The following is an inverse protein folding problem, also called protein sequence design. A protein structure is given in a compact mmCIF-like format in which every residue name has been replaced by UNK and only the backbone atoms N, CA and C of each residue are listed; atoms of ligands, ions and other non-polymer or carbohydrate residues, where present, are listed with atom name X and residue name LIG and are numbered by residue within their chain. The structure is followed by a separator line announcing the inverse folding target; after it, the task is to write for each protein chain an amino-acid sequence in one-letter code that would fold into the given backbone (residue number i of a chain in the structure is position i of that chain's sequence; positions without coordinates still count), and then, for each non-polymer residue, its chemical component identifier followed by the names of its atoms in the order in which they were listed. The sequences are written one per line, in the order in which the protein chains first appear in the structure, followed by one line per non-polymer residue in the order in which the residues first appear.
data_IF_156118301230
#
_entry.id   IF_156118301230
#
_cell.length_a   1.000
_cell.length_b   1.000
_cell.length_c   1.000
_cell.angle_alpha   90.00
_cell.angle_beta   90.00
_cell.angle_gamma   90.00
#
_symmetry.space_group_name_H-M   'P 1'
#
loop_
_entity.id
_entity.type
_entity.pdbx_description
1 polymer ?
#
# COMPACT_ATOMS: atom_id res chain seq x y z
N UNK A 1 30.24 -4.61 -31.23
CA UNK A 1 28.95 -5.23 -30.55
C UNK A 1 27.85 -4.85 -30.49
N UNK A 2 27.74 -3.57 -31.18
CA UNK A 2 26.58 -3.14 -32.20
C UNK A 2 25.45 -3.91 -32.25
N UNK A 3 25.70 -5.04 -32.79
CA UNK A 3 24.57 -6.29 -32.91
C UNK A 3 23.92 -7.21 -31.86
N UNK A 4 24.63 -7.00 -30.58
CA UNK A 4 24.26 -7.46 -29.71
C UNK A 4 23.53 -6.90 -28.45
N UNK A 5 24.15 -5.33 -28.90
CA UNK A 5 23.63 -3.88 -27.97
C UNK A 5 22.05 -3.92 -28.25
N UNK A 6 21.44 -3.71 -29.97
CA UNK A 6 20.12 -3.60 -30.32
C UNK A 6 19.66 -4.88 -30.51
N UNK A 7 20.46 -6.11 -30.37
CA UNK A 7 19.24 -7.34 -29.83
C UNK A 7 18.81 -7.30 -28.77
N UNK A 8 19.81 -6.85 -27.61
CA UNK A 8 19.05 -6.58 -26.43
C UNK A 8 18.34 -5.64 -26.02
N UNK A 9 18.26 -4.30 -26.61
CA UNK A 9 16.95 -3.89 -27.19
C UNK A 9 15.55 -3.97 -27.42
N UNK A 10 15.71 -4.37 -28.70
CA UNK A 10 14.85 -5.06 -29.57
C UNK A 10 14.11 -5.93 -28.50
N UNK A 11 15.14 -7.05 -27.71
CA UNK A 11 14.23 -8.27 -26.45
C UNK A 11 13.22 -7.67 -25.88
N UNK A 12 14.00 -6.36 -24.63
CA UNK A 12 13.62 -5.62 -24.01
C UNK A 12 11.96 -4.97 -24.06
N UNK A 13 12.19 -4.56 -25.16
CA UNK A 13 11.18 -3.58 -26.06
C UNK A 13 9.75 -4.43 -26.51
N UNK A 14 10.31 -5.75 -26.51
CA UNK A 14 9.20 -6.94 -26.99
C UNK A 14 8.43 -7.44 -25.83
N UNK A 15 8.48 -6.85 -24.00
CA UNK A 15 7.77 -6.51 -23.19
C UNK A 15 6.68 -5.85 -23.01
N UNK A 16 6.92 -5.14 -23.71
CA UNK A 16 5.88 -3.75 -23.76
C UNK A 16 4.90 -3.42 -25.06
N UNK A 17 3.38 -3.13 -24.83
CA UNK A 17 2.57 -2.55 -25.75
C UNK A 17 2.82 -1.92 -27.17
N UNK A 18 4.32 -2.14 -27.90
CA UNK A 18 4.73 -1.36 -28.78
C UNK A 18 4.42 -2.24 -29.97
N UNK A 19 3.89 -1.57 -31.54
CA UNK A 19 4.05 -2.39 -32.44
C UNK A 19 5.59 -2.66 -33.08
N UNK A 20 5.04 -3.97 -34.21
CA UNK A 20 6.76 -4.32 -34.72
C UNK A 20 7.39 -3.07 -35.68
N UNK A 21 6.58 -1.62 -35.76
CA UNK A 21 7.16 -0.98 -36.52
C UNK A 21 8.09 0.03 -35.40
N UNK A 22 7.06 0.42 -34.83
CA UNK A 22 7.98 1.57 -33.89
C UNK A 22 9.04 0.76 -32.92
N UNK A 23 8.65 -0.41 -32.72
CA UNK A 23 10.16 -1.07 -32.33
C UNK A 23 11.27 -0.93 -33.46
N UNK A 24 11.12 -1.52 -34.60
CA UNK A 24 11.82 -1.39 -35.78
C UNK A 24 12.42 0.25 -35.78
N UNK A 25 11.46 1.23 -35.69
CA UNK A 25 12.27 2.73 -35.81
C UNK A 25 12.81 3.31 -34.69
N UNK A 26 12.55 2.71 -33.35
CA UNK A 26 13.52 2.98 -31.99
C UNK A 26 14.86 2.05 -32.64
N UNK A 27 14.78 0.75 -33.14
CA UNK A 27 15.88 0.35 -32.95
C UNK A 27 16.79 1.16 -33.88
N UNK A 28 16.05 1.59 -35.22
CA UNK A 28 16.81 2.60 -36.72
C UNK A 28 17.52 3.55 -35.52
N UNK A 29 16.53 4.05 -34.82
CA UNK A 29 17.62 5.49 -34.28
C UNK A 29 18.43 5.26 -33.47
N UNK A 30 18.32 4.28 -32.96
CA UNK A 30 19.87 3.99 -31.87
C UNK A 30 20.56 3.46 -32.73
N UNK A 31 20.41 2.37 -33.72
CA UNK A 31 21.36 2.19 -34.49
C UNK A 31 22.17 3.15 -35.74
N UNK A 32 21.76 4.16 -36.14
CA UNK A 32 21.97 5.55 -36.26
C UNK A 32 22.96 6.35 -35.44
N UNK A 33 22.59 6.22 -34.13
CA UNK A 33 23.35 7.05 -33.23
C UNK A 33 24.52 5.78 -32.58
N UNK A 34 24.54 4.77 -32.43
CA UNK A 34 25.60 3.69 -32.70
C UNK A 34 26.58 4.47 -33.54
N UNK A 35 26.52 4.32 -35.05
CA UNK A 35 26.93 4.59 -36.42
C UNK A 35 27.86 6.15 -35.66
N UNK A 36 26.71 6.83 -35.69
CA UNK A 36 27.79 8.33 -35.46
C UNK A 36 28.25 8.63 -34.09
N UNK A 37 28.27 7.73 -33.23
CA UNK A 37 29.38 7.70 -32.36
C UNK A 37 31.21 6.76 -32.86
N UNK A 38 30.63 6.06 -33.42
CA UNK A 38 32.14 4.89 -34.14
C UNK A 38 32.65 6.16 -35.44
N UNK A 39 31.35 7.22 -36.38
CA UNK A 39 32.24 7.68 -36.72
C UNK A 39 32.74 9.16 -36.38
N UNK A 40 32.46 9.55 -34.83
CA UNK A 40 33.07 10.30 -34.21
C UNK A 40 34.38 9.93 -33.97
N UNK A 41 35.06 8.33 -33.71
CA UNK A 41 36.29 7.91 -33.32
C UNK A 41 36.14 7.34 -32.31
N UNK A 42 34.43 6.96 -31.37
CA UNK A 42 34.18 6.43 -30.11
C UNK A 42 34.77 4.57 -30.43
N UNK A 43 35.20 4.35 -29.31
CA UNK A 43 35.22 2.79 -29.41
C UNK A 43 33.78 2.16 -28.79
N UNK A 44 33.57 0.76 -29.06
CA UNK A 44 32.47 0.50 -28.92
C UNK A 44 31.60 0.42 -27.41
N UNK A 45 32.73 0.43 -26.23
CA UNK A 45 32.37 0.52 -25.05
C UNK A 45 32.16 2.14 -24.68
N UNK A 46 32.61 3.41 -25.19
CA UNK A 46 32.43 4.18 -25.03
C UNK A 46 31.39 5.18 -25.44
N UNK A 47 31.21 4.39 -26.78
CA UNK A 47 29.63 4.14 -27.62
C UNK A 47 28.01 4.00 -26.29
N UNK A 48 28.68 2.57 -26.38
CA UNK A 48 27.58 2.28 -25.08
C UNK A 48 27.32 3.07 -23.72
N UNK A 49 28.34 3.36 -23.03
CA UNK A 49 28.55 4.19 -22.03
C UNK A 49 27.61 5.77 -22.59
N UNK A 50 28.02 6.17 -23.37
CA UNK A 50 26.96 7.38 -23.97
C UNK A 50 25.84 7.05 -23.97
N UNK A 51 25.22 5.92 -24.35
CA UNK A 51 24.22 5.56 -25.06
C UNK A 51 23.05 5.21 -24.09
N UNK A 52 23.65 4.89 -23.22
CA UNK A 52 23.54 3.77 -21.73
C UNK A 52 23.21 2.42 -22.03
N UNK A 53 23.14 1.75 -20.74
CA UNK A 53 22.96 0.17 -21.02
C UNK A 53 21.35 -0.06 -21.39
N UNK A 54 21.28 -1.25 -22.40
CA UNK A 54 19.70 -1.53 -23.23
C UNK A 54 18.70 -1.56 -21.78
N UNK A 55 18.98 -2.11 -20.83
CA UNK A 55 18.05 -2.01 -19.91
C UNK A 55 17.65 -0.47 -19.35
N UNK A 56 18.45 0.60 -19.09
CA UNK A 56 18.01 1.78 -18.99
C UNK A 56 17.58 2.76 -19.87
N UNK A 57 17.91 2.09 -20.78
CA UNK A 57 17.38 3.13 -22.26
C UNK A 57 16.08 2.21 -22.83
N UNK A 58 15.72 1.11 -22.45
CA UNK A 58 14.34 0.18 -22.50
C UNK A 58 13.47 0.86 -21.38
N UNK A 59 14.18 1.62 -20.04
CA UNK A 59 13.10 1.48 -19.26
C UNK A 59 12.82 3.03 -19.55
N UNK A 60 13.49 3.71 -20.07
CA UNK A 60 13.24 5.72 -19.84
C UNK A 60 12.61 5.87 -21.06
N UNK A 61 12.69 4.55 -22.28
CA UNK A 61 11.63 4.88 -23.60
C UNK A 61 10.11 3.84 -23.03
N UNK A 62 10.30 3.15 -22.19
CA UNK A 62 9.46 2.14 -21.57
C UNK A 62 8.54 2.75 -20.46
N UNK A 63 8.52 3.97 -20.16
CA UNK A 63 7.73 4.93 -19.09
C UNK A 63 6.61 5.23 -20.05
N UNK A 64 6.67 5.36 -21.10
CA UNK A 64 5.71 5.67 -22.33
C UNK A 64 4.81 4.72 -22.73
N UNK A 65 4.86 3.44 -22.53
CA UNK A 65 4.14 2.88 -22.80
C UNK A 65 3.59 1.35 -22.12
N UNK A 66 2.33 1.35 -22.56
CA UNK A 66 1.74 0.09 -20.79
C UNK A 66 2.67 -1.05 -21.41
N UNK A 67 3.29 -2.05 -19.95
CA UNK A 67 3.69 -3.38 -20.43
C UNK A 67 2.53 -4.39 -21.00
N UNK A 68 3.09 -5.61 -21.84
CA UNK A 68 1.99 -6.40 -22.24
C UNK A 68 2.00 -7.01 -20.95
N UNK A 69 0.17 -7.43 -21.19
CA UNK A 69 0.05 -8.50 -19.69
C UNK A 69 0.66 -9.28 -20.20
N UNK A 70 1.10 -10.14 -18.63
CA UNK A 70 2.42 -11.08 -18.66
C UNK A 70 1.27 -12.27 -18.87
N UNK A 71 1.73 -13.63 -19.35
CA UNK A 71 1.20 -14.84 -19.29
C UNK A 71 0.04 -14.64 -18.04
N UNK A 72 -0.94 -14.72 -18.23
CA UNK A 72 -1.50 -15.07 -16.58
C UNK A 72 -0.86 -16.28 -15.73
N UNK A 73 -0.04 -15.84 -15.08
CA UNK A 73 0.19 -17.17 -14.00
C UNK A 73 -0.77 -17.59 -13.03
N UNK A 74 -0.43 -19.28 -12.73
CA UNK A 74 -1.20 -19.69 -11.94
C UNK A 74 -2.39 -18.93 -10.69
N UNK A 75 -1.01 -18.13 -9.64
CA UNK A 75 -0.84 -16.94 -9.14
C UNK A 75 -1.85 -16.17 -9.25
N UNK A 76 -1.89 -15.17 -10.35
CA UNK A 76 -2.66 -14.38 -10.57
C UNK A 76 -4.44 -14.83 -10.41
N UNK A 77 -4.79 -15.87 -10.76
CA UNK A 77 -6.17 -16.57 -10.32
C UNK A 77 -6.36 -16.42 -9.09
N UNK A 78 -5.14 -17.47 -8.43
CA UNK A 78 -5.82 -17.19 -6.79
C UNK A 78 -6.02 -16.10 -6.26
N UNK A 79 -5.09 -14.67 -6.75
CA UNK A 79 -5.17 -13.68 -6.18
C UNK A 79 -6.67 -12.78 -6.43
N UNK A 80 -7.10 -12.94 -7.28
CA UNK A 80 -8.53 -12.80 -7.97
C UNK A 80 -9.80 -13.17 -7.46
N UNK A 81 -9.68 -14.43 -6.88
CA UNK A 81 -10.41 -15.28 -6.74
C UNK A 81 -10.17 -14.84 -5.15
N UNK A 82 -9.46 -14.34 -4.37
CA UNK A 82 -8.81 -14.32 -2.73
C UNK A 82 -10.74 -13.77 -2.33
N UNK A 83 -11.07 -12.55 -2.60
CA UNK A 83 -11.82 -12.06 -1.88
C UNK A 83 -13.45 -12.77 -2.07
N UNK A 84 -13.61 -13.56 -2.93
CA UNK A 84 -14.63 -14.52 -3.15
C UNK A 84 -14.51 -15.38 -2.00
N UNK A 85 -13.39 -16.11 -2.14
CA UNK A 85 -13.12 -17.49 -1.31
C UNK A 85 -13.26 -17.11 0.21
N UNK A 86 -12.75 -15.62 0.55
CA UNK A 86 -12.45 -14.74 2.36
C UNK A 86 -14.08 -15.10 2.83
N UNK A 87 -15.28 -14.98 1.75
CA UNK A 87 -16.32 -14.36 1.95
C UNK A 87 -17.17 -15.95 1.91
N UNK A 88 -16.95 -16.75 1.26
CA UNK A 88 -17.60 -18.44 1.48
C UNK A 88 -16.65 -18.41 2.75
N UNK A 89 -15.38 -18.75 3.57
CA UNK A 89 -14.99 -19.38 4.39
C UNK A 89 -15.43 -18.73 5.59
N UNK A 90 -16.20 -17.25 5.44
CA UNK A 90 -15.84 -15.61 6.66
C UNK A 90 -17.76 -16.75 6.88
N UNK A 91 -18.53 -17.35 6.25
CA UNK A 91 -19.95 -18.22 6.40
C UNK A 91 -20.05 -19.10 6.44
N UNK A 92 -18.77 -19.83 6.30
CA UNK A 92 -18.72 -21.03 6.85
C UNK A 92 -18.05 -21.24 8.27
N UNK A 93 -17.21 -19.82 9.02
CA UNK A 93 -16.92 -19.82 9.82
C UNK A 93 -17.77 -19.36 11.11
N UNK A 94 -18.65 -18.76 10.53
CA UNK A 94 -19.78 -18.07 11.14
C UNK A 94 -21.02 -18.67 11.42
N UNK A 95 -21.40 -19.77 10.24
CA UNK A 95 -22.59 -20.48 10.31
C UNK A 95 -22.12 -21.78 11.21
N UNK A 96 -21.15 -22.46 10.91
CA UNK A 96 -20.88 -23.93 11.70
C UNK A 96 -19.85 -23.65 12.91
N UNK A 97 -19.39 -22.73 12.86
CA UNK A 97 -18.49 -22.23 14.30
C UNK A 97 -19.00 -21.50 14.94
N UNK A 98 -19.95 -21.09 14.97
CA UNK A 98 -20.63 -19.09 15.55
C UNK A 98 -19.88 -18.81 15.52
N UNK A 99 -18.22 -18.19 15.18
CA UNK A 99 -17.16 -17.52 15.28
C UNK A 99 -17.29 -16.38 14.54
N UNK A 100 -18.38 -15.53 14.53
CA UNK A 100 -18.00 -14.08 13.06
C UNK A 100 -17.12 -13.32 13.62
N UNK A 101 -16.80 -13.41 15.22
CA UNK A 101 -15.70 -12.96 15.66
C UNK A 101 -14.71 -13.65 16.26
N UNK A 102 -13.65 -13.92 16.02
CA UNK A 102 -13.35 -13.45 15.25
C UNK A 102 -12.85 -13.25 13.91
N UNK A 103 -13.91 -14.28 13.52
CA UNK A 103 -13.71 -15.12 11.95
C UNK A 103 -13.81 -13.90 10.77
N UNK A 104 -14.16 -12.58 11.54
CA UNK A 104 -13.65 -11.90 9.87
C UNK A 104 -12.18 -11.76 9.69
N UNK A 105 -11.31 -12.03 10.33
CA UNK A 105 -9.58 -11.88 10.28
C UNK A 105 -9.57 -12.89 8.69
N UNK A 106 -10.17 -14.05 8.50
CA UNK A 106 -9.98 -14.32 7.25
C UNK A 106 -10.14 -13.15 6.01
N UNK A 107 -10.32 -12.05 6.14
CA UNK A 107 -10.40 -11.44 5.28
C UNK A 107 -9.06 -10.72 5.02
N UNK A 108 -8.10 -10.84 6.28
CA UNK A 108 -6.53 -10.37 5.72
C UNK A 108 -5.89 -11.14 4.34
N UNK A 109 -5.98 -12.61 4.24
CA UNK A 109 -6.11 -13.28 3.40
C UNK A 109 -5.92 -12.66 1.92
N UNK A 110 -7.17 -11.73 1.51
CA UNK A 110 -6.87 -10.65 0.43
C UNK A 110 -5.59 -10.16 0.10
N UNK A 111 -4.98 -9.48 1.24
CA UNK A 111 -3.72 -8.34 0.98
C UNK A 111 -2.45 -9.62 1.10
N UNK A 112 -2.81 -10.35 1.72
CA UNK A 112 -1.62 -11.93 2.54
C UNK A 112 -1.37 -12.66 1.13
N UNK A 113 -2.43 -12.88 0.30
CA UNK A 113 -1.89 -13.84 -1.09
C UNK A 113 -1.55 -12.86 -1.65
N UNK A 114 -1.97 -11.56 -2.41
CA UNK A 114 -0.89 -10.67 -3.35
C UNK A 114 0.49 -10.39 -3.06
N UNK A 115 0.78 -10.04 -1.15
CA UNK A 115 2.30 -10.34 -1.13
C UNK A 115 2.97 -11.44 -1.22
N UNK A 116 1.83 -12.70 -0.93
CA UNK A 116 2.64 -14.02 -0.93
C UNK A 116 2.82 -14.12 -2.49
N UNK A 117 1.87 -14.08 -3.43
CA UNK A 117 2.16 -14.62 -4.82
C UNK A 117 2.43 -13.95 -5.91
N UNK A 118 2.39 -12.46 -5.57
CA UNK A 118 2.68 -11.27 -6.18
C UNK A 118 3.63 -10.64 -6.57
N UNK A 119 4.45 -10.95 -4.93
CA UNK A 119 5.50 -10.22 -4.66
C UNK A 119 6.94 -11.35 -5.39
N UNK A 120 6.91 -11.55 -6.76
CA UNK A 120 8.24 -11.98 -7.12
C UNK A 120 9.62 -11.44 -7.03
N UNK A 121 9.92 -11.72 -6.42
CA UNK A 121 11.81 -11.22 -6.40
C UNK A 121 12.38 -10.63 -5.23
N UNK A 122 11.26 -10.30 -4.19
CA UNK A 122 11.64 -10.87 -2.62
C UNK A 122 12.08 -11.47 -2.12
N UNK A 123 13.37 -11.27 -1.02
CA UNK A 123 13.95 -11.96 -0.28
C UNK A 123 13.02 -12.08 0.57
N UNK A 124 13.65 -13.45 1.60
CA UNK A 124 12.49 -13.87 2.81
C UNK A 124 12.33 -12.56 3.45
N UNK A 125 13.11 -12.04 4.15
CA UNK A 125 13.06 -10.68 4.81
C UNK A 125 11.89 -9.96 4.26
N UNK A 126 12.46 -9.62 2.90
CA UNK A 126 11.22 -8.08 2.78
C UNK A 126 9.85 -8.77 2.44
N UNK A 127 9.89 -10.06 2.05
CA UNK A 127 8.28 -10.28 2.73
C UNK A 127 7.42 -10.38 4.18
N UNK A 128 8.62 -10.98 4.81
CA UNK A 128 8.22 -10.79 6.48
C UNK A 128 7.78 -9.19 6.92
N UNK A 129 8.48 -8.14 6.18
CA UNK A 129 8.23 -6.97 6.59
C UNK A 129 6.90 -6.72 6.32
N UNK A 130 6.52 -7.03 4.90
CA UNK A 130 5.38 -6.29 4.39
C UNK A 130 4.27 -7.42 5.07
N UNK A 131 4.64 -8.63 5.25
CA UNK A 131 3.36 -9.29 6.27
C UNK A 131 3.08 -9.04 7.57
N UNK A 132 4.24 -8.47 8.11
CA UNK A 132 3.98 -8.25 9.63
C UNK A 132 2.82 -7.37 10.33
N UNK A 133 2.62 -6.44 9.44
CA UNK A 133 0.93 -6.21 9.41
C UNK A 133 -0.05 -6.70 10.53
N UNK A 134 -0.17 -8.00 8.81
CA UNK A 134 -1.18 -8.75 9.08
C UNK A 134 -1.17 -9.62 10.29
N UNK A 135 0.46 -10.01 10.38
CA UNK A 135 0.77 -10.80 11.68
C UNK A 135 0.18 -10.49 12.58
N UNK A 136 0.63 -9.13 12.99
CA UNK A 136 0.45 -8.18 14.55
C UNK A 136 -0.95 -7.96 14.09
N UNK A 137 -1.91 -7.62 13.98
CA UNK A 137 -3.33 -7.59 13.75
C UNK A 137 -3.96 -9.19 13.87
N UNK A 138 -3.07 -10.23 13.78
CA UNK A 138 -4.09 -11.88 13.81
C UNK A 138 -3.41 -11.56 15.51
N UNK A 139 -2.32 -11.51 15.58
CA UNK A 139 -1.73 -11.75 16.97
C UNK A 139 -2.32 -11.24 18.04
N UNK A 140 -2.90 -9.60 17.74
CA UNK A 140 -3.45 -8.90 18.48
C UNK A 140 -4.87 -9.19 18.95
N UNK A 141 -5.38 -9.60 17.77
CA UNK A 141 -6.99 -10.02 18.02
C UNK A 141 -7.02 -11.59 19.20
N UNK A 142 -6.28 -11.94 18.30
CA UNK A 142 -5.91 -13.56 19.34
C UNK A 142 -5.80 -13.10 21.03
N UNK A 143 -4.68 -12.21 21.44
CA UNK A 143 -4.15 -12.17 22.52
C UNK A 143 -5.50 -11.20 23.64
N UNK A 144 -6.30 -10.04 22.67
CA UNK A 144 -7.26 -9.23 23.16
C UNK A 144 -8.28 -10.24 23.48
N UNK A 145 -8.50 -11.90 22.58
CA UNK A 145 -9.59 -12.55 23.48
C UNK A 145 -9.14 -13.41 24.70
N UNK A 146 -7.88 -13.14 24.69
CA UNK A 146 -7.29 -14.03 26.23
C UNK A 146 -7.20 -12.69 27.08
N UNK A 147 -7.66 -11.74 27.36
CA UNK A 147 -7.54 -10.85 27.85
C UNK A 147 -6.61 -9.46 28.24
N UNK A 148 -5.90 -10.16 26.87
CA UNK A 148 -4.60 -9.25 27.28
C UNK A 148 -4.26 -8.09 26.15
N UNK A 149 -5.36 -7.23 26.13
CA UNK A 149 -5.48 -5.75 25.52
C UNK A 149 -3.99 -5.29 25.23
N UNK A 150 -4.11 -4.90 26.90
CA UNK A 150 -2.65 -3.54 27.03
C UNK A 150 -1.49 -4.26 26.83
N UNK A 151 -1.05 -5.63 27.44
CA UNK A 151 0.42 -5.95 26.59
C UNK A 151 0.05 -6.17 25.15
N UNK A 152 -0.76 -6.62 24.66
CA UNK A 152 -1.19 -7.03 23.55
C UNK A 152 -0.91 -6.10 22.24
N UNK A 153 -0.78 -4.56 22.33
CA UNK A 153 -0.58 -3.52 21.31
C UNK A 153 1.18 -3.71 21.06
N UNK A 154 1.95 -4.15 22.22
CA UNK A 154 3.58 -4.53 21.95
C UNK A 154 3.82 -5.07 20.56
N UNK A 155 2.41 -6.13 19.88
CA UNK A 155 3.19 -6.95 18.96
C UNK A 155 2.84 -6.08 17.24
N UNK A 156 2.58 -4.96 17.51
CA UNK A 156 2.46 -3.65 16.42
C UNK A 156 3.93 -3.30 16.69
N UNK A 157 4.86 -3.31 17.26
CA UNK A 157 6.40 -3.58 17.30
C UNK A 157 7.13 -4.11 16.71
N UNK A 158 6.44 -5.41 16.26
CA UNK A 158 7.38 -6.29 14.81
C UNK A 158 6.85 -5.61 13.60
N UNK A 159 6.21 -5.01 13.36
CA UNK A 159 6.40 -3.93 11.93
C UNK A 159 7.72 -3.06 12.02
N UNK A 160 7.85 -1.86 12.53
CA UNK A 160 9.26 -1.38 12.68
C UNK A 160 10.56 -2.64 13.06
N UNK A 161 10.32 -3.03 14.19
CA UNK A 161 11.60 -4.22 14.33
C UNK A 161 12.17 -4.89 12.85
N UNK A 162 10.98 -5.57 12.34
CA UNK A 162 11.08 -6.49 11.11
C UNK A 162 11.72 -5.41 9.66
N UNK A 163 10.64 -4.16 9.94
CA UNK A 163 11.47 -3.37 8.82
C UNK A 163 12.86 -2.98 8.79
N UNK A 164 13.07 -2.47 10.54
CA UNK A 164 14.42 -2.08 10.98
C UNK A 164 15.87 -3.27 10.55
N UNK A 165 15.28 -4.64 10.74
CA UNK A 165 16.16 -5.48 10.26
C UNK A 165 16.35 -5.66 9.21
N UNK A 166 15.42 -5.03 8.38
CA UNK A 166 15.34 -5.61 6.95
C UNK A 166 16.47 -4.69 6.11
N UNK A 167 17.19 -3.34 6.26
CA UNK A 167 17.67 -2.76 6.05
C UNK A 167 19.30 -2.64 6.24
N UNK A 168 19.45 -4.23 6.24
CA UNK A 168 21.11 -4.44 6.59
C UNK A 168 21.95 -3.72 7.43
N UNK A 169 21.81 -2.39 7.53
CA UNK A 169 22.56 -0.87 8.41
C UNK A 169 22.71 -1.88 9.46
N UNK A 170 24.02 -0.95 10.63
CA UNK A 170 24.36 -1.30 11.77
C UNK A 170 23.38 -0.70 12.37
N UNK A 171 22.82 0.45 12.32
CA UNK A 171 21.50 1.79 12.36
C UNK A 171 20.20 0.93 13.00
N UNK A 172 20.16 0.23 11.61
CA UNK A 172 18.69 -0.50 11.75
C UNK A 172 18.92 -1.93 12.69
N UNK A 173 19.64 -2.27 13.43
CA UNK A 173 20.17 -3.20 13.98
C UNK A 173 19.89 -2.97 15.32
N UNK A 174 20.35 -1.79 15.42
CA UNK A 174 20.46 -1.45 16.97
C UNK A 174 19.23 -0.69 17.01
N UNK A 175 18.44 0.06 16.50
CA UNK A 175 17.08 0.58 16.39
C UNK A 175 16.21 -0.82 16.65
N UNK A 176 15.99 -1.75 16.15
CA UNK A 176 15.62 -3.14 16.46
C UNK A 176 15.93 -3.65 18.05
N UNK A 177 17.21 -3.33 18.46
CA UNK A 177 17.24 -3.72 19.70
C UNK A 177 16.76 -2.88 20.57
N UNK A 178 16.74 -1.11 20.32
CA UNK A 178 15.99 -0.17 21.33
C UNK A 178 14.46 -0.80 21.22
N UNK A 179 13.80 -1.25 20.36
CA UNK A 179 13.10 -1.19 20.62
C UNK A 179 12.22 -2.84 21.37
N UNK A 180 13.13 -3.94 21.12
CA UNK A 180 12.70 -4.79 22.05
C UNK A 180 12.93 -4.44 23.41
N UNK A 181 13.87 -3.83 23.73
CA UNK A 181 14.60 -3.53 25.29
C UNK A 181 13.56 -2.74 25.68
N UNK A 182 12.81 -1.78 24.98
CA UNK A 182 12.23 -0.77 25.60
C UNK A 182 10.32 -1.43 25.76
N UNK A 183 9.99 -2.25 24.72
CA UNK A 183 9.43 -3.06 24.75
C UNK A 183 9.28 -4.40 26.60
N UNK A 184 10.42 -4.60 26.70
CA UNK A 184 10.78 -5.23 28.21
C UNK A 184 10.87 -4.49 29.03
N UNK A 185 11.23 -3.08 28.96
CA UNK A 185 10.93 -2.36 30.26
C UNK A 185 9.52 -2.01 30.30
N UNK A 186 8.82 -1.63 29.14
CA UNK A 186 6.96 -1.42 29.33
C UNK A 186 6.46 -2.52 30.03
N UNK A 187 7.31 -4.09 29.82
CA UNK A 187 6.67 -5.10 30.84
C UNK A 187 6.59 -5.12 32.18
N UNK A 188 7.96 -4.78 32.03
CA UNK A 188 8.32 -5.06 33.91
C UNK A 188 7.55 -3.95 34.26
N UNK A 189 7.76 -2.65 33.81
CA UNK A 189 7.09 -1.61 34.07
C UNK A 189 5.34 -2.00 34.98
N UNK A 190 5.09 -2.55 33.52
CA UNK A 190 3.57 -3.00 33.87
C UNK A 190 3.19 -3.86 35.12
N UNK A 191 3.92 -4.99 34.74
CA UNK A 191 3.63 -6.36 35.37
C UNK A 191 4.51 -6.16 36.98
N UNK A 192 5.33 -5.74 37.13
CA UNK A 192 6.07 -5.75 38.24
C UNK A 192 6.08 -4.46 39.05
N UNK A 193 5.74 -2.79 38.98
CA UNK A 193 5.93 -2.21 39.30
C UNK A 193 4.47 -1.34 39.34
N UNK A 194 3.40 -2.02 38.55
CA UNK A 194 1.84 -1.93 38.01
C UNK A 194 1.94 -0.32 37.63
N UNK A 195 3.11 0.08 36.77
CA UNK A 195 3.47 1.24 36.70
C UNK A 195 3.10 1.44 34.95
N UNK A 196 1.96 0.99 34.61
CA UNK A 196 1.91 0.79 33.11
C UNK A 196 2.23 2.27 31.76
N UNK A 197 1.72 3.40 32.53
CA UNK A 197 1.85 5.33 32.26
C UNK A 197 3.40 5.44 32.08
N UNK A 198 4.40 5.32 33.05
CA UNK A 198 5.45 5.33 33.44
C UNK A 198 6.16 4.17 32.63
N UNK A 199 5.69 3.26 32.32
CA UNK A 199 6.68 2.35 31.28
C UNK A 199 6.64 2.42 29.54
N UNK A 200 5.21 3.62 29.69
CA UNK A 200 5.59 4.24 28.16
C UNK A 200 6.71 5.07 27.78
N UNK A 201 7.43 5.47 28.84
CA UNK A 201 8.72 6.28 28.60
C UNK A 201 9.81 5.46 28.20
N UNK A 202 10.00 4.03 28.28
CA UNK A 202 10.74 3.38 27.63
C UNK A 202 11.25 3.68 26.50
N UNK A 203 9.78 3.82 25.64
CA UNK A 203 9.48 3.76 24.40
C UNK A 203 10.44 5.35 23.81
N UNK A 204 11.17 6.06 25.15
CA UNK A 204 11.72 7.82 24.41
C UNK A 204 13.32 6.87 23.45
N UNK A 205 13.74 5.76 24.52
CA UNK A 205 14.73 5.22 23.89
C UNK A 205 14.40 4.92 22.37
N UNK A 206 14.16 3.72 21.81
CA UNK A 206 14.10 3.85 20.33
C UNK A 206 14.03 5.54 19.63
N UNK A 207 13.12 6.43 19.91
CA UNK A 207 12.34 7.69 19.48
C UNK A 207 13.94 8.23 19.38
N UNK A 208 14.93 8.44 20.41
CA UNK A 208 15.54 9.45 20.46
C UNK A 208 16.91 8.69 19.67
N UNK A 209 16.82 7.25 19.78
CA UNK A 209 18.17 7.04 18.94
C UNK A 209 17.71 7.15 17.43
N UNK A 210 16.48 7.26 17.00
CA UNK A 210 16.27 7.26 15.91
C UNK A 210 16.10 8.26 14.91
N UNK A 211 15.70 9.37 16.19
CA UNK A 211 16.67 10.76 15.67
C UNK A 211 17.54 11.23 15.92
N UNK A 212 18.62 10.62 16.61
CA UNK A 212 19.94 11.32 16.96
C UNK A 212 20.66 10.78 15.95
N UNK A 213 20.61 9.09 15.43
CA UNK A 213 21.56 8.69 14.56
C UNK A 213 21.10 9.03 12.78
N UNK A 214 19.65 10.00 12.79
CA UNK A 214 19.40 10.17 11.23
C UNK A 214 18.46 8.80 10.70
N UNK A 215 18.24 7.69 11.37
CA UNK A 215 17.57 6.84 10.58
C UNK A 215 16.26 6.99 10.40
N UNK A 216 15.70 8.06 11.53
CA UNK A 216 14.54 8.77 11.31
C UNK A 216 14.63 9.99 10.85
N UNK A 217 14.28 10.71 10.02
CA UNK A 217 14.08 11.92 9.09
C UNK A 217 12.95 12.38 9.39
N UNK A 218 12.43 13.63 10.29
CA UNK A 218 11.34 13.81 10.33
C UNK A 218 11.56 15.38 9.17
N UNK A 219 10.78 15.28 8.27
CA UNK A 219 10.94 16.69 6.81
C UNK A 219 9.47 16.62 7.07
N UNK A 220 9.53 18.11 7.18
CA UNK A 220 8.37 19.55 7.15
C UNK A 220 8.75 20.31 6.27
N UNK A 221 7.97 19.98 4.82
CA UNK A 221 8.27 21.19 4.05
C UNK A 221 6.71 21.72 3.34
N UNK A 222 7.11 23.22 4.15
CA UNK A 222 6.13 23.88 4.32
C UNK A 222 6.59 24.88 2.66
N UNK A 223 7.46 25.28 2.41
CA UNK A 223 7.75 26.39 1.65
C UNK A 223 7.52 26.12 -0.12
N UNK A 224 7.38 25.34 -0.49
CA UNK A 224 6.99 25.14 -2.02
C UNK A 224 5.68 25.16 -1.95
N UNK A 225 4.45 25.12 -1.64
CA UNK A 225 2.90 25.72 -1.94
C UNK A 225 3.37 26.72 -2.68
N UNK A 226 3.67 27.98 -2.45
CA UNK A 226 3.59 29.15 -3.36
C UNK A 226 4.28 29.11 -4.90
N UNK A 227 5.30 28.18 -4.75
CA UNK A 227 5.27 27.18 -6.37
C UNK A 227 4.79 26.90 -7.02
N UNK A 228 3.83 25.88 -6.79
CA UNK A 228 2.40 24.95 -7.28
C UNK A 228 1.74 25.78 -8.47
N UNK A 229 1.37 25.45 -9.61
CA UNK A 229 0.91 25.91 -10.56
C UNK A 229 -0.50 26.21 -9.98
N UNK A 230 -1.56 27.50 -10.53
CA UNK A 230 -2.96 27.91 -9.65
C UNK A 230 -3.54 26.65 -9.79
N UNK A 231 -4.00 25.85 -11.26
CA UNK A 231 -5.12 24.40 -10.93
C UNK A 231 -4.58 23.57 -9.54
N UNK A 232 -3.20 23.44 -9.50
CA UNK A 232 -2.91 22.26 -7.88
C UNK A 232 -3.34 23.76 -6.52
N UNK A 233 -2.90 24.99 -6.62
CA UNK A 233 -3.06 25.70 -5.73
C UNK A 233 -4.87 25.58 -5.42
N UNK A 234 -5.44 25.72 -6.63
CA UNK A 234 -6.93 25.97 -6.45
C UNK A 234 -7.61 24.50 -5.95
N UNK A 235 -6.97 23.35 -6.47
CA UNK A 235 -7.27 21.90 -5.55
C UNK A 235 -7.33 21.83 -4.37
N UNK A 236 -5.92 22.62 -4.10
CA UNK A 236 -5.60 22.07 -2.63
C UNK A 236 -6.29 23.16 -1.34
N UNK A 237 -6.90 24.16 -2.35
CA UNK A 237 -7.98 25.12 -1.58
C UNK A 237 -9.26 24.27 -1.24
N UNK A 238 -9.90 23.49 -2.59
CA UNK A 238 -10.60 22.89 -2.42
C UNK A 238 -10.99 21.68 -1.73
N UNK A 239 -9.70 21.06 -1.69
CA UNK A 239 -9.33 19.62 -0.76
C UNK A 239 -9.43 20.09 0.79
N UNK A 240 -8.87 21.09 1.05
CA UNK A 240 -9.06 21.99 2.58
C UNK A 240 -10.39 22.55 2.73
N UNK A 241 -11.42 22.98 2.30
CA UNK A 241 -13.05 23.38 2.18
C UNK A 241 -13.66 22.05 2.38
N UNK A 242 -13.10 20.94 1.67
CA UNK A 242 -14.07 19.80 1.88
C UNK A 242 -13.81 19.12 3.40
N UNK A 243 -12.11 19.25 3.64
CA UNK A 243 -12.12 18.63 4.81
C UNK A 243 -12.77 19.26 5.92
N UNK A 244 -12.31 21.12 6.04
CA UNK A 244 -13.33 21.36 7.11
C UNK A 244 -14.89 21.84 6.82
N UNK A 245 -15.41 21.07 5.86
CA UNK A 245 -17.06 21.54 5.62
C UNK A 245 -17.52 20.15 5.88
N UNK A 246 -16.65 18.64 5.86
CA UNK A 246 -17.23 17.33 6.60
C UNK A 246 -17.18 17.34 8.00
N UNK A 247 -15.74 17.87 8.41
CA UNK A 247 -15.24 18.50 9.90
C UNK A 247 -16.91 19.31 10.30
N UNK A 248 -17.16 20.42 10.09
CA UNK A 248 -18.46 21.32 10.31
C UNK A 248 -20.13 19.99 10.47
N UNK A 249 -20.24 19.24 9.26
CA UNK A 249 -20.72 18.61 9.09
C UNK A 249 -20.76 17.57 9.65
N UNK A 250 -19.88 16.92 10.42
CA UNK A 250 -19.96 15.95 11.27
C UNK A 250 -20.71 16.52 13.05
N UNK A 251 -19.71 17.84 13.15
CA UNK A 251 -20.44 18.25 14.43
C UNK A 251 -21.78 18.74 14.53
N UNK A 252 -21.85 18.91 13.27
CA UNK A 252 -23.75 19.59 13.15
C UNK A 252 -24.66 18.78 13.35
N UNK A 253 -24.23 17.35 12.38
CA UNK A 253 -25.06 16.14 12.75
C UNK A 253 -25.55 15.67 14.04
N UNK A 254 -23.64 15.38 14.79
CA UNK A 254 -23.47 14.81 15.85
C UNK A 254 -24.61 16.07 17.09
N UNK A 255 -24.14 17.48 17.05
CA UNK A 255 -24.59 17.72 18.37
C UNK A 255 -26.34 18.78 18.02
N UNK A 256 -26.70 17.89 16.98
CA UNK A 256 -28.34 18.35 16.47
C UNK A 256 -29.05 17.38 16.58
N UNK A 257 -28.48 15.91 15.96
CA UNK A 257 -29.60 14.86 16.08
C UNK A 257 -28.68 13.43 16.94
N UNK A 258 -27.57 13.54 17.51
CA UNK A 258 -27.07 12.80 18.46
C UNK A 258 -26.50 11.55 17.90
N UNK A 259 -26.12 12.08 15.88
CA UNK A 259 -26.06 11.15 14.84
C UNK A 259 -24.15 11.17 15.31
N UNK A 260 -23.62 10.89 15.89
CA UNK A 260 -22.11 10.54 15.98
C UNK A 260 -21.68 9.66 15.49
N UNK A 261 -22.42 8.06 15.71
CA UNK A 261 -21.97 6.82 15.28
C UNK A 261 -21.90 6.89 13.52
N UNK A 262 -23.09 7.00 13.16
CA UNK A 262 -23.67 7.59 11.55
C UNK A 262 -22.71 8.79 10.49
N UNK A 263 -22.56 9.81 11.54
CA UNK A 263 -22.02 11.04 10.73
C UNK A 263 -20.42 10.94 11.03
N UNK A 264 -19.79 9.82 11.15
CA UNK A 264 -18.34 9.87 10.93
C UNK A 264 -18.20 9.69 9.49
N UNK A 265 -19.38 9.01 8.65
CA UNK A 265 -19.17 8.26 7.51
C UNK A 265 -19.18 9.95 6.07
N UNK A 266 -19.54 10.66 6.43
CA UNK A 266 -19.08 12.14 6.12
C UNK A 266 -17.68 12.36 5.62
N UNK A 267 -16.76 11.52 6.25
CA UNK A 267 -15.48 11.84 6.05
C UNK A 267 -14.64 11.23 4.97
N UNK A 268 -15.76 9.91 4.42
CA UNK A 268 -14.86 9.48 3.65
C UNK A 268 -15.39 10.18 2.30
N UNK A 269 -15.88 11.48 2.16
CA UNK A 269 -15.54 12.33 1.11
C UNK A 269 -14.48 12.71 0.97
N UNK A 270 -13.73 13.20 1.82
CA UNK A 270 -12.40 13.34 1.91
C UNK A 270 -11.35 12.67 0.82
N UNK A 271 -10.79 11.56 0.96
CA UNK A 271 -10.22 10.79 0.07
C UNK A 271 -11.49 10.32 -1.37
N UNK A 272 -12.71 10.39 -1.29
CA UNK A 272 -13.79 10.06 -2.50
C UNK A 272 -13.36 12.05 -3.48
N UNK A 273 -13.17 12.69 -2.78
CA UNK A 273 -13.17 13.98 -3.56
C UNK A 273 -12.22 13.83 -4.70
N UNK A 274 -10.83 13.52 -4.36
CA UNK A 274 -9.84 13.78 -5.59
C UNK A 274 -9.93 12.91 -6.25
N UNK A 275 -10.78 11.87 -6.18
CA UNK A 275 -10.90 10.48 -7.08
C UNK A 275 -11.57 11.14 -8.17
N UNK A 276 -13.12 12.10 -7.86
CA UNK A 276 -13.94 12.60 -8.31
C UNK A 276 -13.53 14.12 -9.54
N UNK A 277 -12.84 14.28 -8.46
CA UNK A 277 -12.84 16.11 -9.27
C UNK A 277 -11.34 15.52 -10.42
N UNK A 278 -10.42 14.38 -10.01
CA UNK A 278 -9.39 14.15 -11.01
C UNK A 278 -9.19 12.93 -11.94
N UNK A 279 -9.81 11.90 -11.19
CA UNK A 279 -10.55 11.19 -11.70
C UNK A 279 -11.07 10.74 -13.44
N UNK A 280 -10.44 10.17 -14.35
CA UNK A 280 -10.75 9.71 -15.26
C UNK A 280 -12.23 9.02 -15.22
N UNK A 281 -12.84 9.33 -16.00
CA UNK A 281 -14.47 8.79 -15.67
C UNK A 281 -14.35 7.04 -15.84
N UNK A 282 -13.52 6.42 -16.76
CA UNK A 282 -13.39 5.43 -17.09
C UNK A 282 -12.97 4.13 -15.59
N UNK A 283 -12.07 5.28 -14.90
CA UNK A 283 -11.04 4.80 -13.60
C UNK A 283 -11.85 4.85 -12.28
N UNK A 284 -13.06 6.11 -12.55
CA UNK A 284 -13.70 6.42 -11.41
C UNK A 284 -14.30 5.36 -10.23
N UNK A 285 -14.90 4.36 -10.76
CA UNK A 285 -16.03 3.49 -10.64
C UNK A 285 -15.07 2.62 -9.93
N UNK A 286 -13.91 1.93 -9.83
CA UNK A 286 -13.11 1.50 -9.14
C UNK A 286 -12.44 2.03 -8.11
N UNK A 287 -12.04 3.14 -8.36
CA UNK A 287 -11.45 3.65 -7.37
C UNK A 287 -12.54 4.21 -6.64
N UNK A 288 -13.90 4.08 -6.45
CA UNK A 288 -14.52 5.05 -5.27
C UNK A 288 -14.92 3.37 -4.90
N UNK A 289 -15.03 2.40 -5.08
CA UNK A 289 -15.64 1.23 -4.72
C UNK A 289 -15.44 0.76 -3.53
N UNK A 290 -14.44 0.94 -3.03
CA UNK A 290 -14.32 1.11 -1.21
C UNK A 290 -14.57 1.62 -0.75
N UNK A 291 -14.55 2.92 -0.76
CA UNK A 291 -15.75 4.05 -0.05
C UNK A 291 -16.93 3.81 -0.39
N UNK A 292 -17.52 3.36 -1.29
CA UNK A 292 -19.34 2.76 -0.94
C UNK A 292 -19.26 1.49 -0.91
N UNK A 293 -18.84 0.92 -0.49
CA UNK A 293 -18.24 -0.78 0.52
C UNK A 293 -18.41 -0.32 1.05
N UNK A 294 -17.70 0.35 1.90
CA UNK A 294 -17.93 0.98 3.53
C UNK A 294 -18.78 1.40 3.84
N UNK A 295 -19.28 2.68 3.15
CA UNK A 295 -20.53 3.36 3.05
C UNK A 295 -21.72 2.16 3.48
N UNK A 296 -21.81 1.58 2.15
CA UNK A 296 -22.72 0.39 2.31
C UNK A 296 -22.71 -0.64 3.92
N UNK A 297 -21.58 -0.59 4.25
CA UNK A 297 -21.42 -1.74 5.65
C UNK A 297 -22.01 -1.67 6.34
N UNK A 298 -21.53 -0.50 6.47
CA UNK A 298 -22.31 0.82 7.83
C UNK A 298 -23.56 0.98 8.02
N UNK A 299 -24.43 1.43 6.31
CA UNK A 299 -25.33 1.94 6.42
C UNK A 299 -26.09 0.11 6.86
N UNK A 300 -25.74 -1.20 6.27
CA UNK A 300 -26.44 -1.96 6.51
C UNK A 300 -26.31 -2.30 8.04
N UNK A 301 -25.27 -2.43 8.55
CA UNK A 301 -25.13 -2.97 10.24
C UNK A 301 -25.86 -2.08 10.78
N UNK A 302 -25.78 -0.96 10.65
CA UNK A 302 -26.46 0.22 12.39
C UNK A 302 -28.26 0.21 11.56
N UNK A 303 -28.47 0.06 10.11
CA UNK A 303 -30.09 0.26 10.13
C UNK A 303 -30.79 -1.05 9.79
N UNK A 304 -30.20 -2.19 10.02
CA UNK A 304 -30.51 -3.37 9.98
C UNK A 304 -29.66 -4.60 11.05
N UNK A 305 -31.10 -4.55 11.89
CA UNK A 305 -30.59 -5.53 13.05
C UNK A 305 -29.58 -6.29 12.78
N UNK A 306 -28.66 -7.33 13.51
CA UNK A 306 -28.40 -8.43 13.03
C UNK A 306 -26.97 -8.84 11.77
N UNK A 307 -27.22 -7.56 11.00
CA UNK A 307 -27.02 -7.17 9.48
C UNK A 307 -25.36 -6.92 9.55
N UNK A 308 -24.88 -6.98 11.18
CA UNK A 308 -23.33 -7.00 10.87
C UNK A 308 -22.10 -8.29 10.50
N UNK A 309 -22.99 -9.42 10.53
CA UNK A 309 -22.41 -10.60 9.73
C UNK A 309 -22.55 -10.35 8.23
N UNK A 310 -23.81 -10.07 7.84
CA UNK A 310 -23.93 -9.91 6.39
C UNK A 310 -23.25 -8.99 5.64
N UNK A 311 -23.27 -7.64 6.63
CA UNK A 311 -22.64 -6.54 5.56
C UNK A 311 -21.21 -6.77 5.34
N UNK A 312 -20.55 -7.56 5.11
CA UNK A 312 -19.22 -7.38 4.55
C UNK A 312 -19.62 -8.31 3.14
N UNK A 313 -20.67 -8.56 2.51
CA UNK A 313 -20.93 -9.45 1.25
C UNK A 313 -21.08 -7.75 0.80
N UNK A 314 -21.19 -6.38 0.67
CA UNK A 314 -20.61 -5.08 0.85
C UNK A 314 -19.52 -4.99 -0.20
N UNK A 315 -18.25 -5.37 0.51
CA UNK A 315 -16.71 -5.79 0.00
C UNK A 315 -16.46 -6.32 -1.46
N UNK A 316 -17.53 -7.31 -1.61
CA UNK A 316 -17.44 -7.99 -3.07
C UNK A 316 -17.45 -7.07 -4.00
N UNK A 317 -18.27 -5.53 -3.86
CA UNK A 317 -18.38 -4.44 -4.67
C UNK A 317 -17.10 -4.25 -5.15
N UNK A 318 -15.78 -4.15 -4.61
CA UNK A 318 -14.33 -3.74 -4.98
C UNK A 318 -13.90 -4.67 -6.30
N UNK A 319 -13.75 -6.07 -5.62
CA UNK A 319 -13.61 -6.59 -7.45
C UNK A 319 -14.32 -6.84 -8.60
N UNK A 320 -15.81 -7.02 -7.90
CA UNK A 320 -17.17 -6.94 -8.78
C UNK A 320 -16.73 -5.65 -10.05
N UNK A 321 -16.62 -4.21 -9.40
CA UNK A 321 -16.35 -3.63 -10.33
C UNK A 321 -14.98 -3.59 -11.60
N UNK A 322 -14.11 -4.07 -10.74
CA UNK A 322 -12.61 -4.06 -11.08
C UNK A 322 -12.84 -4.97 -12.55
N UNK A 323 -13.53 -6.08 -12.24
CA UNK A 323 -13.85 -7.05 -13.21
C UNK A 323 -14.85 -6.73 -14.38
N UNK A 324 -15.82 -6.18 -14.11
CA UNK A 324 -17.00 -5.49 -14.82
C UNK A 324 -16.42 -4.45 -15.71
N UNK A 325 -15.81 -3.35 -15.14
CA UNK A 325 -14.66 -2.44 -16.22
C UNK A 325 -13.70 -3.66 -17.37
N UNK A 326 -13.29 -4.52 -16.79
CA UNK A 326 -12.36 -5.04 -17.57
C UNK A 326 -12.66 -6.35 -18.69
N UNK A 327 -14.19 -6.57 -18.26
CA UNK A 327 -15.01 -7.36 -19.38
C UNK A 327 -15.09 -6.51 -20.50
#
# INVERSE_FOLDING_TARGET
MKKQYLSEIRTLLGRYVITALEIEDIINDYDRMYEDGLAKGMNDAEVIDFLGKPEKVVRDLGDAYDRKPGKHSHHGKIIALMPFLCVIAYFLIGFVGHAWHPGWLVFLAVPVSAILFGASGRNLMGKLTALSPFIAVVAFIVLGEYGLWNPGWLVFLLIPTIGALNDHSWKGKVFALTLILASAGYLYCGYALNAWGYGALCFLLPLVFGAATGFVDIIVDWKDYKKLPVSQRRFFFAMWFVVLATAATYVILGVAFDWWAYAWLVFLVIPMFPIIAKGGAKNRIVALSPFLATILFFLLGFLVPGAWAYAWIAFLLIPMTAILKNA
#
